data_IF_355626128928
#
_entry.id   IF_355626128928
#
_cell.length_a   1.000
_cell.length_b   1.000
_cell.length_c   1.000
_cell.angle_alpha   90.00
_cell.angle_beta   90.00
_cell.angle_gamma   90.00
#
_symmetry.space_group_name_H-M   'P 1'
#
loop_
_entity.id
_entity.type
_entity.pdbx_description
1 polymer ?
#
# COMPACT_ATOMS: atom_id res chain seq x y z
N UNK A 1 -13.81 -17.69 17.88
CA UNK A 1 -12.62 -17.36 17.28
C UNK A 1 -12.79 -16.71 15.62
N UNK A 2 -13.41 -17.42 14.84
CA UNK A 2 -13.68 -17.07 13.40
C UNK A 2 -15.00 -15.73 13.61
N UNK A 3 -15.74 -16.10 13.96
CA UNK A 3 -16.78 -15.36 14.31
C UNK A 3 -16.80 -13.42 15.01
N UNK A 4 -15.24 -13.72 15.53
CA UNK A 4 -15.11 -12.46 16.30
C UNK A 4 -14.16 -11.83 15.27
N UNK A 5 -13.17 -12.49 14.56
CA UNK A 5 -12.80 -11.92 13.40
C UNK A 5 -13.58 -11.22 12.20
N UNK A 6 -14.34 -12.35 11.65
CA UNK A 6 -15.93 -11.66 11.10
C UNK A 6 -16.71 -10.82 11.03
N UNK A 7 -16.61 -10.08 12.24
CA UNK A 7 -17.21 -8.86 13.02
C UNK A 7 -16.49 -7.45 12.03
N UNK A 8 -15.00 -7.87 12.22
CA UNK A 8 -14.42 -6.50 11.78
C UNK A 8 -13.68 -6.75 10.33
N UNK A 9 -13.62 -7.52 9.80
CA UNK A 9 -13.05 -7.99 8.43
C UNK A 9 -14.28 -7.47 7.47
N UNK A 10 -14.92 -8.27 7.62
CA UNK A 10 -16.72 -8.36 7.11
C UNK A 10 -17.02 -6.77 6.46
N UNK A 11 -16.83 -5.96 7.67
CA UNK A 11 -17.41 -4.23 7.39
C UNK A 11 -15.97 -3.82 6.12
N UNK A 12 -15.04 -3.79 6.91
CA UNK A 12 -14.07 -3.14 6.28
C UNK A 12 -13.67 -3.96 4.86
N UNK A 13 -13.41 -5.26 4.35
CA UNK A 13 -13.97 -5.92 3.22
C UNK A 13 -15.17 -5.04 1.83
N UNK A 14 -16.34 -5.03 3.11
CA UNK A 14 -17.29 -4.52 2.04
C UNK A 14 -17.20 -2.96 2.28
N UNK A 15 -16.55 -2.10 2.89
CA UNK A 15 -15.68 -0.89 2.60
C UNK A 15 -15.42 -0.88 1.15
N UNK A 16 -14.31 -1.41 1.52
CA UNK A 16 -13.06 -1.27 0.62
C UNK A 16 -13.50 -1.85 -0.97
N UNK A 17 -14.65 -2.85 -1.23
CA UNK A 17 -15.29 -2.89 -1.86
C UNK A 17 -15.91 -1.81 -3.08
N UNK A 18 -16.93 -1.03 -1.91
CA UNK A 18 -17.05 -0.15 -2.63
C UNK A 18 -16.29 0.63 -2.97
N UNK A 19 -15.13 1.16 -2.55
CA UNK A 19 -14.28 2.26 -2.88
C UNK A 19 -13.60 1.78 -3.65
N UNK A 20 -13.24 0.58 -4.67
CA UNK A 20 -12.55 0.06 -5.43
C UNK A 20 -13.63 0.48 -6.68
N UNK A 21 -14.91 0.33 -6.43
CA UNK A 21 -16.22 0.14 -7.99
C UNK A 21 -16.36 2.07 -8.15
N UNK A 22 -15.96 2.68 -7.03
CA UNK A 22 -16.81 4.23 -7.10
C UNK A 22 -15.46 5.12 -7.25
N UNK A 23 -14.48 4.89 -7.49
CA UNK A 23 -13.33 5.41 -8.16
C UNK A 23 -12.51 6.11 -7.24
N UNK A 24 -12.73 5.99 -5.88
CA UNK A 24 -11.94 6.77 -4.99
C UNK A 24 -10.72 6.42 -4.70
N UNK A 25 -10.53 5.13 -5.48
CA UNK A 25 -9.09 4.82 -5.36
C UNK A 25 -7.96 5.74 -5.90
N UNK A 26 -8.39 5.80 -7.67
CA UNK A 26 -8.20 6.73 -8.89
C UNK A 26 -7.68 8.36 -7.68
N UNK A 27 -9.00 8.92 -7.53
CA UNK A 27 -9.03 9.74 -6.77
C UNK A 27 -7.44 9.92 -5.59
N UNK A 28 -7.74 9.57 -4.76
CA UNK A 28 -6.67 9.18 -3.72
C UNK A 28 -5.33 8.72 -4.35
N UNK A 29 -5.35 8.19 -5.33
CA UNK A 29 -3.86 8.11 -5.74
C UNK A 29 -3.43 9.31 -6.66
N UNK A 30 -4.24 10.12 -7.30
CA UNK A 30 -3.79 11.21 -8.02
C UNK A 30 -3.31 12.03 -7.12
N UNK A 31 -3.78 12.20 -5.60
CA UNK A 31 -3.16 13.08 -4.89
C UNK A 31 -1.96 12.87 -3.98
N UNK A 32 -1.71 11.09 -4.24
CA UNK A 32 -0.34 10.88 -3.82
C UNK A 32 0.60 10.62 -4.83
N UNK A 33 0.24 11.16 -5.94
CA UNK A 33 1.15 10.72 -7.33
C UNK A 33 2.46 11.60 -6.94
N UNK A 34 2.17 13.15 -6.34
CA UNK A 34 3.41 13.71 -6.75
C UNK A 34 4.07 13.47 -5.40
N UNK A 35 3.80 12.52 -4.31
CA UNK A 35 4.67 11.96 -3.39
C UNK A 35 5.84 11.00 -3.31
N UNK A 36 5.27 9.85 -4.58
CA UNK A 36 6.25 9.05 -4.85
C UNK A 36 6.87 9.18 -5.43
N UNK A 37 7.51 10.17 -6.15
CA UNK A 37 9.62 11.08 -6.51
C UNK A 37 9.81 11.07 -5.23
N UNK A 38 9.45 11.11 -3.80
CA UNK A 38 10.20 11.33 -2.88
C UNK A 38 10.90 9.64 -2.72
N UNK A 39 10.01 8.86 -3.04
CA UNK A 39 10.61 7.48 -3.06
C UNK A 39 11.49 6.83 -4.85
N UNK A 40 11.36 7.63 -5.65
CA UNK A 40 12.29 7.45 -6.78
C UNK A 40 11.22 7.11 -8.02
N UNK A 41 10.25 7.05 -7.18
CA UNK A 41 8.61 6.17 -7.71
C UNK A 41 7.72 7.22 -9.07
N UNK A 42 7.50 6.55 -10.01
CA UNK A 42 6.31 7.45 -11.04
C UNK A 42 4.90 7.44 -10.30
N UNK A 43 4.26 8.82 -10.56
CA UNK A 43 2.61 9.11 -9.69
C UNK A 43 2.06 7.48 -9.99
N UNK A 44 2.31 7.03 -11.20
CA UNK A 44 1.28 6.21 -11.44
C UNK A 44 1.62 4.81 -10.97
N UNK A 45 2.53 4.57 -10.23
CA UNK A 45 2.84 3.76 -8.94
C UNK A 45 1.97 4.25 -7.74
N UNK A 46 1.39 4.99 -7.36
CA UNK A 46 0.40 5.57 -6.10
C UNK A 46 -0.84 4.59 -6.57
N UNK A 47 -0.94 4.72 -7.23
CA UNK A 47 -1.76 3.48 -7.72
C UNK A 47 -1.89 1.72 -6.85
N UNK A 48 -0.98 1.72 -7.38
CA UNK A 48 -0.70 -0.12 -7.04
C UNK A 48 -0.36 0.13 -5.84
N UNK A 49 0.04 1.40 -5.25
CA UNK A 49 0.37 1.38 -3.20
C UNK A 49 -0.83 1.51 -2.65
N UNK A 50 -1.30 2.42 -3.21
CA UNK A 50 -3.52 2.34 -2.66
C UNK A 50 -4.05 1.40 -2.79
N UNK A 51 -3.78 0.57 -4.15
CA UNK A 51 -4.77 -0.99 -4.01
C UNK A 51 -4.84 -1.40 -3.21
N UNK A 52 -2.90 -1.94 -2.84
CA UNK A 52 -2.50 -2.88 -2.49
C UNK A 52 -2.98 -2.33 -1.02
N UNK A 53 -2.70 -1.07 -0.48
CA UNK A 53 -2.93 -0.76 1.25
C UNK A 53 -4.73 -1.02 1.39
N UNK A 54 -5.47 -0.30 0.66
CA UNK A 54 -7.02 -0.04 1.04
C UNK A 54 -7.34 -1.23 0.81
N UNK A 55 -7.48 -2.23 0.16
CA UNK A 55 -7.86 -3.15 -0.18
C UNK A 55 -7.19 -4.56 -0.53
N UNK A 56 -6.41 -5.11 -1.20
CA UNK A 56 -5.57 -6.35 -0.87
C UNK A 56 -4.48 -6.09 -2.02
N UNK A 57 -3.33 -7.03 -1.05
CA UNK A 57 -1.61 -6.95 -2.33
C UNK A 57 -2.19 -7.48 -3.71
N UNK A 58 -3.10 -8.01 -4.08
CA UNK A 58 -3.33 -9.04 -5.34
C UNK A 58 -3.74 -7.67 -6.02
N UNK A 59 -4.42 -6.99 -5.34
CA UNK A 59 -5.41 -5.93 -6.53
C UNK A 59 -4.01 -4.66 -6.58
N UNK A 60 -3.25 -4.54 -5.25
CA UNK A 60 -1.82 -3.58 -5.87
C UNK A 60 -1.07 -4.56 -6.93
N UNK A 61 -0.63 -5.33 -7.26
CA UNK A 61 -0.12 -6.93 -7.99
C UNK A 61 -0.68 -6.33 -9.34
N UNK A 62 -1.87 -6.33 -9.71
CA UNK A 62 -2.28 -5.96 -10.65
C UNK A 62 -2.21 -4.98 -11.16
N UNK A 63 -2.08 -3.79 -10.89
CA UNK A 63 -1.65 -2.60 -11.30
C UNK A 63 -0.12 -2.78 -11.69
N UNK A 64 0.47 -3.00 -10.51
CA UNK A 64 2.11 -3.00 -10.71
C UNK A 64 2.50 -3.93 -12.02
N UNK A 65 1.95 -5.00 -11.89
CA UNK A 65 2.01 -5.89 -13.55
C UNK A 65 1.61 -5.01 -14.60
N UNK A 66 0.38 -4.36 -14.33
CA UNK A 66 0.04 -3.47 -15.57
C UNK A 66 1.21 -2.21 -16.39
N UNK A 67 1.58 -1.48 -15.18
CA UNK A 67 2.33 -0.41 -15.03
C UNK A 67 3.51 -0.42 -16.08
N UNK A 68 4.16 -2.26 -15.90
CA UNK A 68 5.86 -2.67 -16.65
C UNK A 68 6.68 -1.70 -15.58
N UNK A 69 6.47 -1.34 -14.79
CA UNK A 69 7.95 -0.30 -14.15
C UNK A 69 9.32 -1.10 -14.71
N UNK A 70 10.36 -0.87 -14.43
CA UNK A 70 11.78 -1.07 -14.35
C UNK A 70 12.01 -1.71 -12.69
N UNK A 71 13.10 -3.06 -12.84
CA UNK A 71 13.04 -3.87 -11.68
C UNK A 71 13.30 -3.11 -10.00
N UNK A 72 14.27 -1.89 -10.79
CA UNK A 72 14.54 -0.75 -9.27
C UNK A 72 13.03 -0.25 -8.94
N UNK A 73 12.29 -0.11 -9.34
CA UNK A 73 10.75 0.80 -9.11
C UNK A 73 9.93 -0.31 -8.86
N UNK A 74 10.01 -1.21 -9.24
CA UNK A 74 9.02 -2.49 -8.79
C UNK A 74 9.46 -2.81 -7.74
N UNK A 75 10.58 -3.04 -7.59
CA UNK A 75 11.47 -3.63 -5.97
C UNK A 75 11.25 -2.47 -4.96
N UNK A 76 11.09 -1.87 -4.94
CA UNK A 76 10.98 -0.40 -4.12
C UNK A 76 9.37 -0.62 -3.43
N UNK A 77 8.29 -0.54 -4.48
CA UNK A 77 7.18 -0.56 -4.82
C UNK A 77 6.74 -1.25 -3.90
N UNK A 78 7.07 -2.95 -4.48
CA UNK A 78 6.61 -4.23 -3.95
C UNK A 78 7.74 -4.72 -2.30
N UNK A 79 8.18 -4.19 -2.02
CA UNK A 79 8.91 -4.02 -0.59
C UNK A 79 7.70 -3.10 0.47
N UNK A 80 7.57 -2.00 -0.48
CA UNK A 80 6.19 -1.12 0.11
C UNK A 80 5.08 -1.76 0.55
N UNK A 81 4.65 -2.43 -0.35
CA UNK A 81 3.07 -3.02 -0.27
C UNK A 81 3.40 -4.56 0.87
N UNK A 82 4.42 -4.96 0.70
CA UNK A 82 4.80 -5.94 1.44
C UNK A 82 5.07 -5.52 3.16
N UNK A 83 5.56 -4.44 3.06
CA UNK A 83 5.26 -4.27 4.68
C UNK A 83 3.75 -3.43 5.02
N UNK A 84 3.26 -2.98 4.10
CA UNK A 84 2.14 -2.33 4.35
C UNK A 84 1.00 -2.25 2.83
N UNK A 85 0.15 -3.51 3.99
CA UNK A 85 -0.99 -4.27 2.45
C UNK A 85 -1.59 -4.12 3.43
N UNK A 86 -3.29 -4.28 2.81
CA UNK A 86 -4.12 -4.20 3.60
C UNK A 86 -4.36 -3.80 5.03
N UNK A 87 -3.80 -2.83 5.38
CA UNK A 87 -3.64 -1.75 6.06
C UNK A 87 -4.61 -1.55 6.91
N UNK A 88 -5.88 -1.24 6.45
CA UNK A 88 -7.37 -0.71 6.93
C UNK A 88 -7.67 -2.14 7.63
N UNK A 89 -7.83 -3.17 7.43
CA UNK A 89 -8.37 -4.69 7.62
C UNK A 89 -7.01 -5.39 8.77
N UNK A 90 -6.18 -5.48 8.45
CA UNK A 90 -4.93 -6.00 9.53
C UNK A 90 -4.81 -4.93 10.44
N UNK A 91 -4.98 -3.26 10.64
CA UNK A 91 -4.64 -2.70 11.69
C UNK A 91 -6.16 -3.05 12.72
N UNK A 92 -7.14 -3.06 11.76
CA UNK A 92 -8.38 -3.39 12.47
C UNK A 92 -8.13 -5.00 13.02
N UNK A 93 -7.45 -5.65 12.60
CA UNK A 93 -7.85 -7.20 13.52
C UNK A 93 -6.43 -7.01 14.20
N UNK A 94 -5.30 -6.72 14.47
CA UNK A 94 -4.13 -6.50 15.61
C UNK A 94 -5.12 -5.24 16.16
N UNK A 95 -5.77 -4.48 16.28
CA UNK A 95 -5.78 -3.30 17.39
C UNK A 95 -7.49 -4.57 18.25
N UNK A 96 -8.10 -5.54 17.08
CA UNK A 96 -8.76 -6.27 18.07
C UNK A 96 -7.85 -7.32 19.22
N UNK A 97 -6.57 -7.97 18.92
CA UNK A 97 -5.77 -8.66 19.69
C UNK A 97 -5.33 -7.64 21.18
N UNK A 98 -5.60 -6.29 21.23
CA UNK A 98 -5.53 -5.50 22.20
C UNK A 98 -4.65 -4.62 21.67
N UNK A 99 -3.74 -4.22 20.61
CA UNK A 99 -3.07 -3.38 20.20
C UNK A 99 -4.03 -1.82 19.87
N UNK A 100 -3.33 -0.83 20.21
CA UNK A 100 -4.20 0.59 19.85
C UNK A 100 -3.37 0.20 18.08
N UNK A 101 -4.52 0.74 16.92
CA UNK A 101 -4.97 0.81 15.69
C UNK A 101 -3.99 1.57 15.50
N UNK A 102 -4.08 3.09 16.09
CA UNK A 102 -3.14 3.98 15.46
C UNK A 102 -1.73 4.01 15.12
N UNK A 103 -1.51 2.98 16.52
CA UNK A 103 0.06 2.71 16.57
C UNK A 103 0.92 1.77 15.74
N UNK A 104 -0.33 0.58 15.18
CA UNK A 104 0.02 -0.41 14.54
C UNK A 104 0.27 0.51 12.88
N UNK A 105 -1.10 1.33 12.47
CA UNK A 105 -0.76 1.88 11.27
C UNK A 105 0.52 2.91 11.43
N UNK A 106 1.29 3.36 12.12
CA UNK A 106 1.74 4.41 12.33
C UNK A 106 3.39 3.80 11.74
N UNK A 107 3.45 2.46 12.81
CA UNK A 107 4.56 1.82 12.90
C UNK A 107 4.99 1.05 11.32
N UNK A 108 3.73 0.57 10.95
CA UNK A 108 3.82 0.17 9.66
C UNK A 108 4.22 0.67 8.43
N UNK A 109 3.63 2.21 8.45
CA UNK A 109 3.62 3.33 7.31
C UNK A 109 4.77 3.76 7.78
N UNK A 110 5.46 4.57 8.97
CA UNK A 110 6.75 4.34 9.19
C UNK A 110 7.79 3.74 8.52
N UNK A 111 7.51 2.32 8.88
CA UNK A 111 8.60 0.96 8.40
C UNK A 111 8.32 1.25 6.91
N UNK A 112 7.58 1.39 5.77
CA UNK A 112 7.77 1.32 4.97
C UNK A 112 8.32 2.88 4.15
N UNK A 113 8.03 3.59 4.55
CA UNK A 113 8.76 5.07 4.51
C UNK A 113 9.89 4.72 4.30
N UNK A 114 10.32 4.38 5.71
CA UNK A 114 11.80 4.22 5.44
C UNK A 114 12.45 3.38 5.11
N UNK A 115 12.04 2.06 4.57
CA UNK A 115 12.47 1.08 3.61
C UNK A 115 12.59 1.50 1.99
N UNK A 116 11.38 2.17 2.14
CA UNK A 116 11.25 3.08 0.53
C UNK A 116 12.46 3.45 0.06
N UNK A 117 12.77 4.42 1.22
CA UNK A 117 13.26 5.56 1.28
C UNK A 117 14.89 5.25 1.46
N UNK A 118 15.51 3.80 2.04
CA UNK A 118 16.62 3.27 2.43
C UNK A 118 17.10 2.39 0.57
N UNK A 119 16.11 2.10 -0.14
CA UNK A 119 16.30 1.25 -0.99
C UNK A 119 16.09 2.05 -2.06
N UNK A 120 15.63 3.33 -2.29
CA UNK A 120 15.70 4.41 -3.14
C UNK A 120 17.42 4.79 -3.25
N UNK A 121 17.92 4.75 -1.94
CA UNK A 121 19.33 5.19 -2.00
C UNK A 121 20.66 4.34 -2.31
N UNK A 122 19.78 2.48 -1.71
CA UNK A 122 20.44 1.48 -2.26
C UNK A 122 20.47 1.14 -3.59
N UNK A 123 19.36 1.36 -4.18
CA UNK A 123 19.56 0.69 -5.64
C UNK A 123 19.74 1.82 -6.43
N UNK A 124 21.03 1.30 -7.89
CA UNK A 124 21.54 1.98 -8.59
C UNK A 124 20.28 2.79 -9.42
N UNK A 125 19.92 4.11 -9.24
CA UNK A 125 19.27 4.91 -10.52
C UNK A 125 19.18 4.15 -12.07
N UNK A 126 18.65 3.67 -12.54
CA UNK A 126 18.64 3.62 -13.91
C UNK A 126 19.07 4.93 -14.47
N UNK A 127 19.88 5.25 -14.92
CA UNK A 127 20.51 6.95 -15.38
C UNK A 127 19.36 7.32 -16.61
N UNK A 128 18.98 8.15 -16.45
CA UNK A 128 19.13 8.93 -17.71
C UNK A 128 19.81 8.68 -18.47
N UNK A 129 19.44 7.60 -19.31
CA UNK A 129 19.81 7.33 -20.55
C UNK A 129 18.89 7.85 -22.02
#
# INVERSE_FOLDING_TARGET
MLWELAKVIIPAVVLIHVLERSGWLALISNWLGPVMGLFGLPGEAALALVSANLSTIYAGLGVTVALGLPARETTILAAMMMINHAAISETALVAKAGARAGWVLLARTVAMVVVALLLNWLLPGEGAA
#
